data_IF_250925514050
#
_entry.id   IF_250925514050
#
_cell.length_a   1.000
_cell.length_b   1.000
_cell.length_c   1.000
_cell.angle_alpha   90.00
_cell.angle_beta   90.00
_cell.angle_gamma   90.00
#
_symmetry.space_group_name_H-M   'P 1'
#
loop_
_entity.id
_entity.type
_entity.pdbx_description
1 polymer ?
#
# COMPACT_ATOMS: atom_id res chain seq x y z
N UNK A 1 -13.09 23.87 7.02
CA UNK A 1 -14.00 24.33 5.92
C UNK A 1 -14.93 23.06 6.32
N UNK A 2 -16.12 23.02 7.34
CA UNK A 2 -16.92 21.99 6.80
C UNK A 2 -17.88 22.63 5.89
N UNK A 3 -17.46 21.92 4.64
CA UNK A 3 -18.14 21.98 3.36
C UNK A 3 -19.44 21.24 4.02
N UNK A 4 -21.31 22.40 4.13
CA UNK A 4 -22.40 21.67 4.84
C UNK A 4 -22.68 20.96 3.23
N UNK A 5 -22.35 19.32 2.52
CA UNK A 5 -22.17 18.70 1.96
C UNK A 5 -24.17 18.21 2.12
N UNK A 6 -25.09 18.30 2.87
CA UNK A 6 -26.18 18.30 2.59
C UNK A 6 -27.03 19.13 1.79
N UNK A 7 -26.40 20.45 1.08
CA UNK A 7 -27.33 21.08 -0.51
C UNK A 7 -27.52 20.54 -1.21
N UNK A 8 -28.18 19.74 -2.07
CA UNK A 8 -28.82 18.88 -2.88
C UNK A 8 -28.02 19.99 -4.27
N UNK A 9 -27.46 20.96 -4.30
CA UNK A 9 -28.00 21.80 -5.32
C UNK A 9 -26.26 21.76 -5.84
N UNK A 10 -25.37 21.43 -4.39
CA UNK A 10 -24.06 21.55 -4.66
C UNK A 10 -23.67 20.09 -4.90
N UNK A 11 -24.02 18.85 -4.66
CA UNK A 11 -24.11 17.66 -4.85
C UNK A 11 -23.80 17.34 -6.07
N UNK A 12 -24.80 18.61 -7.58
CA UNK A 12 -25.09 18.44 -9.00
C UNK A 12 -23.91 18.33 -9.50
N UNK A 13 -22.81 19.49 -9.06
CA UNK A 13 -21.89 20.32 -9.43
C UNK A 13 -20.19 19.65 -9.05
N UNK A 14 -20.39 18.97 -8.21
CA UNK A 14 -19.38 18.03 -7.75
C UNK A 14 -18.89 17.07 -7.92
N UNK A 15 -17.64 16.64 -8.00
CA UNK A 15 -17.06 15.35 -9.05
C UNK A 15 -16.15 14.62 -8.16
N UNK A 16 -16.49 13.53 -7.65
CA UNK A 16 -15.08 12.98 -6.75
C UNK A 16 -14.44 12.19 -7.36
N UNK A 17 -13.01 11.92 -7.30
CA UNK A 17 -12.32 11.20 -8.10
C UNK A 17 -11.65 10.12 -7.35
N UNK A 18 -10.65 9.37 -7.62
CA UNK A 18 -9.45 8.87 -7.29
C UNK A 18 -8.90 8.25 -8.21
N UNK A 19 -7.55 7.72 -8.49
CA UNK A 19 -6.76 7.15 -9.32
C UNK A 19 -7.54 5.60 -9.30
N UNK A 20 -7.41 5.01 -8.20
CA UNK A 20 -7.86 3.58 -8.10
C UNK A 20 -9.75 3.29 -7.81
N UNK A 21 -10.17 2.08 -8.11
CA UNK A 21 -11.48 1.50 -7.64
C UNK A 21 -11.81 1.46 -6.50
N UNK A 22 -10.60 1.52 -5.89
CA UNK A 22 -10.44 1.15 -4.18
C UNK A 22 -10.82 2.35 -3.73
N UNK A 23 -9.77 3.25 -3.97
CA UNK A 23 -9.86 4.77 -3.30
C UNK A 23 -11.14 5.10 -3.68
N UNK A 24 -11.67 5.39 -5.10
CA UNK A 24 -12.87 5.80 -5.51
C UNK A 24 -14.11 5.49 -4.58
N UNK A 25 -14.02 3.90 -3.72
CA UNK A 25 -15.08 3.11 -2.89
C UNK A 25 -15.25 3.70 -1.97
N UNK A 26 -13.80 3.81 -1.24
CA UNK A 26 -13.52 4.34 0.15
C UNK A 26 -14.26 5.67 0.31
N UNK A 27 -13.55 6.66 -0.43
CA UNK A 27 -14.09 8.27 -0.79
C UNK A 27 -15.71 8.19 -0.57
N UNK A 28 -16.58 7.10 -1.79
CA UNK A 28 -17.69 7.37 -1.70
C UNK A 28 -18.34 6.84 -0.18
N UNK A 29 -17.86 5.93 0.43
CA UNK A 29 -18.66 5.67 1.93
C UNK A 29 -18.39 6.80 2.51
N UNK A 30 -16.81 7.45 2.79
CA UNK A 30 -16.85 8.31 3.73
C UNK A 30 -17.35 9.77 3.21
N UNK A 31 -17.63 9.86 2.39
CA UNK A 31 -18.59 11.28 2.16
C UNK A 31 -20.20 11.12 2.06
N UNK A 32 -20.14 9.50 1.94
CA UNK A 32 -21.77 9.43 1.21
C UNK A 32 -21.93 10.08 -0.31
N UNK A 33 -20.81 10.69 -0.54
CA UNK A 33 -21.57 11.27 -2.57
C UNK A 33 -20.74 9.86 -3.10
N UNK A 34 -21.97 9.82 -4.37
CA UNK A 34 -20.70 9.12 -5.82
C UNK A 34 -19.41 9.76 -6.10
N UNK A 35 -18.55 8.58 -5.66
CA UNK A 35 -17.02 8.87 -6.18
C UNK A 35 -16.72 7.41 -7.30
N UNK A 36 -15.77 7.94 -8.20
CA UNK A 36 -15.66 7.29 -9.20
C UNK A 36 -13.76 7.30 -9.62
N UNK A 37 -13.32 6.34 -10.37
CA UNK A 37 -11.99 6.80 -11.25
C UNK A 37 -11.77 7.35 -11.92
N UNK A 38 -10.41 8.52 -11.73
CA UNK A 38 -10.30 9.39 -12.88
C UNK A 38 -10.63 8.53 -14.29
N UNK A 39 -9.89 7.30 -14.86
CA UNK A 39 -10.44 6.88 -16.16
C UNK A 39 -11.86 6.31 -16.70
N UNK A 40 -13.02 6.10 -15.05
CA UNK A 40 -14.65 5.79 -15.51
C UNK A 40 -14.79 7.25 -15.56
N UNK A 41 -14.27 8.36 -15.31
CA UNK A 41 -14.92 9.26 -15.12
C UNK A 41 -14.68 10.36 -16.32
N UNK A 42 -13.43 9.75 -17.20
CA UNK A 42 -13.15 10.41 -18.29
C UNK A 42 -13.17 9.03 -19.52
N UNK A 43 -14.22 7.98 -19.57
CA UNK A 43 -15.20 7.16 -20.32
C UNK A 43 -14.00 6.61 -20.82
N UNK A 44 -12.64 6.23 -20.07
CA UNK A 44 -11.59 5.31 -21.11
C UNK A 44 -12.10 4.39 -21.11
N UNK A 45 -11.43 3.67 -22.37
CA UNK A 45 -11.70 2.33 -23.81
C UNK A 45 -10.38 2.22 -24.10
N UNK A 46 -9.91 0.39 -23.77
CA UNK A 46 -8.38 0.25 -24.44
C UNK A 46 -8.48 0.15 -25.82
N UNK A 47 -9.75 0.14 -26.55
CA UNK A 47 -9.72 0.19 -28.08
C UNK A 47 -10.23 1.88 -28.80
N UNK A 48 -10.29 2.73 -27.71
CA UNK A 48 -10.47 4.36 -28.50
C UNK A 48 -9.65 5.16 -27.79
N UNK A 49 -9.06 4.68 -26.63
CA UNK A 49 -8.67 6.08 -25.36
C UNK A 49 -9.93 6.50 -24.26
N UNK A 50 -9.60 8.09 -24.24
CA UNK A 50 -10.36 8.50 -23.41
C UNK A 50 -11.49 9.43 -24.59
N UNK A 51 -12.82 8.99 -24.02
CA UNK A 51 -13.92 9.72 -24.43
C UNK A 51 -14.19 10.97 -24.21
N UNK A 52 -14.23 11.38 -22.93
CA UNK A 52 -13.82 12.88 -22.53
C UNK A 52 -12.32 13.49 -22.89
N UNK A 53 -12.60 14.73 -23.31
CA UNK A 53 -11.09 15.57 -23.63
C UNK A 53 -12.18 16.97 -24.26
N UNK A 54 -11.09 17.64 -25.30
CA UNK A 54 -11.02 18.85 -25.65
C UNK A 54 -12.81 19.12 -26.40
N UNK A 55 -13.37 18.28 -27.12
CA UNK A 55 -14.72 18.14 -27.38
C UNK A 55 -15.75 17.92 -26.64
N UNK A 56 -15.63 17.20 -25.69
CA UNK A 56 -16.75 16.17 -24.97
C UNK A 56 -16.10 16.37 -23.16
N UNK A 57 -16.20 18.25 -22.82
CA UNK A 57 -15.78 18.46 -21.26
C UNK A 57 -16.89 17.24 -20.42
N UNK A 58 -16.13 17.36 -19.38
CA UNK A 58 -16.99 17.21 -18.12
C UNK A 58 -17.80 18.54 -17.65
N UNK A 59 -18.62 18.27 -17.24
CA UNK A 59 -19.95 19.15 -16.83
C UNK A 59 -19.94 19.94 -15.14
N UNK A 60 -19.25 18.83 -14.58
CA UNK A 60 -18.97 19.75 -13.24
C UNK A 60 -18.13 21.02 -12.63
N UNK A 61 -18.29 21.40 -11.64
CA UNK A 61 -17.58 23.03 -11.46
C UNK A 61 -16.45 22.74 -11.10
N UNK A 62 -16.94 21.72 -10.06
CA UNK A 62 -15.44 21.22 -8.55
C UNK A 62 -15.19 19.86 -8.91
N UNK A 63 -14.12 19.87 -8.98
CA UNK A 63 -13.64 18.35 -9.26
C UNK A 63 -12.64 18.18 -7.50
N UNK A 64 -13.07 17.17 -7.05
CA UNK A 64 -12.09 16.71 -6.00
C UNK A 64 -11.10 15.33 -6.11
N UNK A 65 -9.83 14.77 -5.68
CA UNK A 65 -9.33 13.80 -6.60
C UNK A 65 -8.31 13.84 -5.29
N UNK A 66 -8.93 12.94 -4.86
CA UNK A 66 -8.10 11.65 -3.59
C UNK A 66 -7.00 10.47 -4.34
N UNK A 67 -6.14 10.97 -3.03
CA UNK A 67 -5.07 10.30 -3.68
C UNK A 67 -4.03 10.32 -4.67
N UNK A 68 -4.04 11.76 -4.92
CA UNK A 68 -3.27 12.67 -6.25
C UNK A 68 -2.26 12.20 -6.22
N UNK A 69 -1.16 11.69 -5.55
CA UNK A 69 0.24 11.16 -5.42
C UNK A 69 0.32 9.85 -6.33
N UNK A 70 -0.51 9.13 -6.61
CA UNK A 70 -0.99 8.20 -7.76
C UNK A 70 -0.84 8.56 -9.07
N UNK A 71 -1.31 9.92 -9.60
CA UNK A 71 -1.63 10.56 -10.34
C UNK A 71 -0.57 10.99 -11.24
N UNK A 72 -0.19 9.73 -12.66
CA UNK A 72 0.73 10.07 -13.71
C UNK A 72 0.37 11.14 -14.47
N UNK A 73 1.81 11.93 -15.12
CA UNK A 73 1.51 13.28 -16.47
C UNK A 73 0.35 12.74 -17.54
N UNK A 74 0.09 11.47 -17.58
CA UNK A 74 -0.57 11.13 -18.96
C UNK A 74 -1.55 11.24 -18.35
N UNK A 75 -2.19 10.42 -17.33
CA UNK A 75 -3.74 11.26 -16.63
C UNK A 75 -3.86 12.19 -16.06
N UNK A 76 -3.42 13.01 -15.94
CA UNK A 76 -3.10 14.73 -15.68
C UNK A 76 -3.52 15.05 -16.90
N UNK A 77 -2.82 14.88 -18.09
CA UNK A 77 -3.18 15.51 -19.15
C UNK A 77 -4.66 15.35 -19.63
N UNK A 78 -4.99 14.35 -19.85
CA UNK A 78 -6.32 13.75 -20.04
C UNK A 78 -7.43 14.28 -19.27
N UNK A 79 -7.10 14.42 -17.63
CA UNK A 79 -8.50 15.20 -16.92
C UNK A 79 -8.16 16.92 -17.37
N UNK A 80 -7.22 17.54 -17.67
CA UNK A 80 -7.17 18.34 -18.19
C UNK A 80 -7.74 19.09 -18.94
N UNK A 81 -7.57 17.99 -19.96
CA UNK A 81 -7.97 18.14 -21.29
C UNK A 81 -9.93 17.84 -21.40
N UNK A 82 -10.32 17.47 -20.25
CA UNK A 82 -11.75 16.89 -20.53
C UNK A 82 -12.12 18.52 -19.27
N UNK A 83 -12.03 19.20 -18.54
CA UNK A 83 -12.10 20.32 -17.32
C UNK A 83 -12.62 21.43 -18.95
N UNK A 84 -13.83 21.95 -18.08
CA UNK A 84 -14.46 23.59 -18.52
C UNK A 84 -12.84 24.41 -18.07
N UNK A 85 -13.47 25.62 -18.74
CA UNK A 85 -12.03 26.66 -18.07
C UNK A 85 -12.49 27.19 -16.62
N UNK A 86 -13.46 27.04 -16.33
CA UNK A 86 -14.11 27.30 -15.20
C UNK A 86 -14.19 26.63 -14.12
N UNK A 87 -13.55 25.24 -14.35
CA UNK A 87 -14.01 24.38 -13.47
C UNK A 87 -12.49 24.75 -12.00
N UNK A 88 -12.64 24.61 -11.14
CA UNK A 88 -12.18 24.39 -9.81
C UNK A 88 -11.89 23.06 -9.69
N UNK A 89 -10.66 22.61 -9.33
CA UNK A 89 -9.81 21.28 -8.84
C UNK A 89 -9.01 21.08 -7.63
N UNK A 90 -9.04 20.38 -6.61
CA UNK A 90 -8.83 20.11 -5.42
C UNK A 90 -7.76 18.98 -5.57
N UNK A 91 -6.47 18.85 -5.74
CA UNK A 91 -5.89 17.64 -5.16
C UNK A 91 -5.95 17.42 -4.00
N UNK A 92 -6.34 16.14 -3.32
CA UNK A 92 -6.06 15.43 -1.89
C UNK A 92 -4.79 14.50 -2.35
N UNK A 93 -3.89 14.38 -1.17
CA UNK A 93 -2.66 12.95 -1.32
C UNK A 93 -1.98 13.33 -0.18
N UNK A 94 -0.89 12.46 -0.31
CA UNK A 94 0.32 12.37 0.78
C UNK A 94 1.37 12.44 -0.43
N UNK A 95 2.28 13.13 -0.15
CA UNK A 95 3.45 13.03 -1.00
C UNK A 95 4.37 12.37 -0.54
N UNK A 96 4.30 11.92 0.63
CA UNK A 96 5.48 11.12 1.42
C UNK A 96 5.20 9.78 1.34
N UNK A 97 4.22 9.23 0.45
CA UNK A 97 3.53 7.74 0.27
C UNK A 97 3.94 7.96 -1.35
N UNK A 98 4.38 6.28 -1.72
CA UNK A 98 5.00 6.20 -3.08
C UNK A 98 4.02 6.72 -4.16
N UNK A 99 4.49 7.48 -5.24
CA UNK A 99 4.67 8.30 -6.07
C UNK A 99 3.65 7.39 -7.53
N UNK A 100 3.30 8.01 -8.37
CA UNK A 100 2.63 7.09 -9.72
C UNK A 100 3.33 5.77 -10.12
N UNK A 101 3.06 5.11 -10.70
CA UNK A 101 3.68 3.91 -11.43
C UNK A 101 4.24 4.83 -12.55
N UNK A 102 3.44 5.38 -13.10
CA UNK A 102 3.59 5.75 -14.20
C UNK A 102 4.52 6.91 -14.70
N UNK A 103 4.90 7.78 -15.14
CA UNK A 103 5.60 8.99 -15.63
C UNK A 103 5.41 10.06 -14.52
N UNK A 104 6.52 10.73 -14.36
CA UNK A 104 6.15 11.99 -13.64
C UNK A 104 6.04 12.06 -12.11
N UNK A 105 5.49 12.88 -11.70
CA UNK A 105 5.37 13.12 -10.12
C UNK A 105 4.47 14.21 -9.47
N UNK A 106 3.52 14.11 -10.33
CA UNK A 106 2.10 15.23 -10.00
C UNK A 106 2.22 16.32 -9.07
N UNK A 107 1.85 15.17 -8.08
CA UNK A 107 1.47 16.36 -6.85
C UNK A 107 2.62 16.69 -6.27
N UNK A 108 3.66 16.59 -6.31
CA UNK A 108 4.86 17.00 -5.94
C UNK A 108 4.90 17.96 -6.62
N UNK A 109 5.35 18.08 -8.32
CA UNK A 109 5.11 19.34 -9.03
C UNK A 109 4.51 20.43 -8.54
N UNK A 110 3.19 19.99 -8.34
CA UNK A 110 2.09 21.41 -7.99
C UNK A 110 2.67 22.00 -7.14
N UNK A 111 3.19 21.06 -6.00
CA UNK A 111 2.98 21.91 -4.30
C UNK A 111 4.57 22.25 -5.06
N UNK A 112 5.66 22.09 -5.51
CA UNK A 112 6.73 22.55 -5.90
C UNK A 112 6.48 23.55 -6.58
N UNK A 113 5.69 24.12 -7.67
CA UNK A 113 5.98 24.57 -8.58
C UNK A 113 5.37 26.21 -8.05
N UNK A 114 4.99 26.18 -6.37
CA UNK A 114 4.82 27.75 -5.83
C UNK A 114 3.28 28.50 -6.53
N UNK A 115 2.80 27.91 -7.19
CA UNK A 115 1.82 28.63 -8.05
C UNK A 115 0.41 28.56 -7.49
N UNK A 116 0.09 27.34 -7.12
CA UNK A 116 -1.18 26.68 -6.45
C UNK A 116 -1.04 26.72 -5.14
N UNK A 117 -2.09 27.51 -4.84
CA UNK A 117 -2.68 26.85 -3.40
C UNK A 117 -2.35 25.84 -2.86
N UNK A 118 -1.28 25.85 -1.39
CA UNK A 118 -1.46 24.40 -1.08
C UNK A 118 -1.66 24.65 0.50
N UNK A 119 -2.68 24.15 1.29
CA UNK A 119 -3.02 23.61 2.40
C UNK A 119 -2.33 22.40 3.29
N UNK A 120 -1.43 22.38 4.06
CA UNK A 120 -1.10 21.31 4.70
C UNK A 120 -1.70 20.57 6.04
N UNK A 121 -2.16 19.63 5.78
CA UNK A 121 -2.55 19.26 7.00
C UNK A 121 -1.44 18.61 8.12
N UNK A 122 -1.16 19.13 9.32
CA UNK A 122 0.05 19.02 10.12
C UNK A 122 -0.70 17.47 11.26
N UNK A 123 -1.86 17.80 11.29
CA UNK A 123 -2.62 17.03 12.62
C UNK A 123 -3.38 16.17 11.94
N UNK A 124 -2.98 14.45 12.17
CA UNK A 124 -3.87 13.48 11.92
C UNK A 124 -4.44 12.97 12.55
N UNK A 125 -6.22 12.95 12.36
CA UNK A 125 -7.20 12.45 12.94
C UNK A 125 -7.72 11.43 12.88
N UNK A 126 -7.02 10.49 11.75
CA UNK A 126 -7.46 9.25 11.53
C UNK A 126 -7.18 8.39 13.00
N UNK A 127 -6.75 8.72 13.65
CA UNK A 127 -5.81 7.23 14.90
C UNK A 127 -5.83 8.73 16.07
N UNK A 128 -6.11 7.69 17.69
CA UNK A 128 -6.07 8.82 18.60
C UNK A 128 -4.70 9.38 18.15
N UNK A 129 -4.66 10.75 19.16
CA UNK A 129 -3.67 11.77 19.32
C UNK A 129 -2.59 11.29 19.56
N UNK A 130 -2.13 9.97 20.12
CA UNK A 130 -1.17 9.26 20.60
C UNK A 130 -0.70 8.18 20.07
N UNK A 131 -1.07 7.71 19.05
CA UNK A 131 -1.33 6.92 17.94
C UNK A 131 0.49 6.70 17.68
N UNK A 132 0.97 5.34 18.13
CA UNK A 132 2.13 5.05 17.83
C UNK A 132 2.32 5.08 16.15
N UNK A 133 1.55 4.46 15.67
CA UNK A 133 1.95 4.43 14.18
C UNK A 133 2.13 5.78 13.43
N UNK A 134 1.61 6.74 13.87
CA UNK A 134 1.64 8.15 13.65
C UNK A 134 3.29 8.48 13.90
N UNK A 135 3.52 8.18 15.42
CA UNK A 135 4.91 8.53 15.36
C UNK A 135 5.91 8.28 14.86
N UNK A 136 5.91 6.79 13.97
CA UNK A 136 6.27 5.92 13.59
C UNK A 136 6.59 6.72 12.27
N UNK A 137 5.19 7.01 12.24
CA UNK A 137 5.48 7.47 10.37
C UNK A 137 6.16 8.78 9.93
N UNK A 138 6.03 9.55 11.25
CA UNK A 138 6.60 10.81 11.65
C UNK A 138 8.16 10.70 11.64
N UNK A 139 8.73 9.84 12.40
CA UNK A 139 9.84 9.60 12.63
C UNK A 139 10.46 8.86 11.00
N UNK A 140 10.06 8.21 10.39
CA UNK A 140 10.37 7.84 9.16
C UNK A 140 10.35 9.07 8.24
N UNK A 141 9.74 9.65 8.22
CA UNK A 141 9.40 10.98 7.39
C UNK A 141 10.80 11.53 7.68
N UNK A 142 10.97 12.02 8.86
CA UNK A 142 11.87 12.89 9.33
C UNK A 142 13.17 12.23 9.52
N UNK A 143 13.46 11.17 9.23
CA UNK A 143 14.59 10.39 8.73
C UNK A 143 15.42 10.16 10.48
N UNK A 144 14.46 9.51 11.13
CA UNK A 144 15.11 9.83 12.68
C UNK A 144 14.38 8.73 13.79
N UNK A 145 14.73 7.66 13.70
CA UNK A 145 13.93 6.80 14.48
C UNK A 145 14.51 6.54 15.94
N UNK A 146 13.49 6.61 17.06
CA UNK A 146 13.65 6.81 17.78
C UNK A 146 13.25 4.91 18.50
N UNK A 147 14.15 3.90 18.33
CA UNK A 147 13.88 2.20 18.13
C UNK A 147 12.82 2.34 20.02
N UNK A 148 13.30 3.36 20.65
CA UNK A 148 12.39 3.10 22.00
C UNK A 148 10.67 2.77 21.66
N UNK A 149 10.01 3.11 20.52
CA UNK A 149 8.97 3.45 20.30
C UNK A 149 8.06 1.97 20.31
N UNK A 150 8.74 0.89 19.94
CA UNK A 150 9.22 -0.63 19.70
C UNK A 150 8.74 -1.07 20.98
N UNK A 151 8.72 -0.67 21.87
CA UNK A 151 9.08 -0.72 23.59
C UNK A 151 7.34 -0.61 24.32
N UNK A 152 6.53 0.50 23.37
CA UNK A 152 5.24 0.65 23.79
C UNK A 152 4.28 -0.45 23.67
N UNK A 153 4.49 -1.31 22.61
CA UNK A 153 3.80 -2.36 22.42
C UNK A 153 2.08 -2.60 22.12
N UNK A 154 1.64 -1.28 22.31
CA UNK A 154 0.56 -1.23 22.08
C UNK A 154 -0.22 -1.56 20.02
N UNK A 155 0.49 -0.94 19.51
CA UNK A 155 0.02 -0.50 18.15
C UNK A 155 1.18 -0.95 17.00
N UNK A 156 2.38 -0.53 17.51
CA UNK A 156 3.94 -0.92 16.71
C UNK A 156 4.97 -2.31 17.10
N UNK A 157 4.93 -3.33 16.51
CA UNK A 157 5.80 -4.46 17.22
C UNK A 157 7.13 -4.39 16.06
N UNK A 158 8.20 -5.14 16.34
CA UNK A 158 9.05 -5.05 15.54
C UNK A 158 10.18 -6.10 16.53
N UNK A 159 10.12 -7.64 15.51
CA UNK A 159 10.56 -8.68 15.43
C UNK A 159 11.91 -8.98 14.71
N UNK A 160 12.62 -9.23 15.46
CA UNK A 160 14.31 -9.27 15.07
C UNK A 160 14.62 -10.34 15.11
N UNK A 161 14.68 -11.16 13.78
CA UNK A 161 14.80 -12.15 12.99
C UNK A 161 15.54 -12.43 11.93
N UNK A 162 16.51 -13.73 11.76
CA UNK A 162 17.02 -14.15 10.75
C UNK A 162 15.87 -14.50 9.58
N UNK A 163 16.40 -14.03 8.27
CA UNK A 163 15.28 -14.18 7.11
C UNK A 163 15.07 -15.53 6.80
N UNK A 164 15.88 -16.42 6.87
CA UNK A 164 15.17 -17.73 6.46
C UNK A 164 13.73 -18.24 8.05
N UNK A 165 14.03 -17.83 9.07
CA UNK A 165 12.74 -18.06 10.13
C UNK A 165 11.47 -16.83 9.85
N UNK A 166 11.47 -15.67 8.92
CA UNK A 166 10.79 -14.34 8.68
C UNK A 166 9.43 -15.31 8.52
N UNK A 167 9.34 -16.06 7.51
CA UNK A 167 8.07 -16.84 6.85
C UNK A 167 7.68 -18.16 8.01
N UNK A 168 8.56 -18.48 8.45
CA UNK A 168 7.72 -19.39 9.69
C UNK A 168 6.99 -18.27 11.30
N UNK A 169 7.58 -17.09 11.87
CA UNK A 169 7.38 -16.56 12.30
C UNK A 169 6.00 -15.37 11.88
N UNK A 170 6.13 -15.18 10.53
CA UNK A 170 4.42 -14.56 10.30
C UNK A 170 3.17 -15.69 10.30
N UNK A 171 3.87 -16.98 9.96
CA UNK A 171 2.37 -18.23 9.85
C UNK A 171 2.25 -17.92 11.22
N UNK A 172 3.50 -18.50 12.47
CA UNK A 172 2.79 -17.98 13.97
C UNK A 172 1.69 -17.00 14.08
N UNK A 173 2.33 -15.70 14.02
CA UNK A 173 1.59 -14.53 14.09
C UNK A 173 -0.19 -15.06 13.60
N UNK A 174 -0.15 -15.35 12.88
CA UNK A 174 -1.30 -15.60 11.65
C UNK A 174 -1.86 -16.68 12.41
N UNK A 175 -1.56 -17.66 12.98
CA UNK A 175 -1.86 -18.52 13.62
C UNK A 175 -2.98 -18.35 15.13
N UNK A 176 -1.56 -17.76 15.42
CA UNK A 176 -2.50 -17.17 16.74
C UNK A 176 -3.67 -15.85 16.71
N UNK A 177 -3.60 -15.03 16.00
CA UNK A 177 -4.79 -14.52 15.51
C UNK A 177 -5.53 -15.07 15.02
N UNK A 178 -5.57 -16.05 14.11
CA UNK A 178 -6.71 -17.09 13.80
C UNK A 178 -7.71 -17.75 15.01
N UNK A 179 -6.92 -18.17 16.20
CA UNK A 179 -7.46 -18.95 17.49
C UNK A 179 -7.95 -17.88 17.97
N UNK A 180 -7.36 -16.75 17.87
CA UNK A 180 -8.65 -15.66 18.68
C UNK A 180 -9.84 -15.48 18.23
N UNK A 181 -10.07 -16.06 17.01
CA UNK A 181 -11.57 -15.80 16.52
C UNK A 181 -11.64 -14.58 15.49
N UNK A 182 -10.76 -14.51 15.31
CA UNK A 182 -10.67 -12.73 14.36
C UNK A 182 -10.43 -13.26 13.19
N UNK A 183 -11.06 -12.24 12.43
CA UNK A 183 -11.12 -12.71 11.08
C UNK A 183 -10.05 -12.26 10.37
N UNK A 184 -8.71 -13.45 10.24
CA UNK A 184 -7.58 -13.76 9.47
C UNK A 184 -7.68 -12.57 8.25
N UNK A 185 -8.84 -13.16 7.21
CA UNK A 185 -8.41 -12.60 5.62
C UNK A 185 -9.00 -10.91 5.80
N UNK A 186 -9.98 -10.59 6.86
CA UNK A 186 -10.02 -9.40 6.17
C UNK A 186 -9.40 -8.48 7.53
N UNK A 187 -8.60 -8.55 8.23
CA UNK A 187 -8.22 -8.16 9.25
C UNK A 187 -6.99 -8.08 8.98
N UNK A 188 -5.82 -9.00 8.15
CA UNK A 188 -4.66 -9.09 8.55
C UNK A 188 -4.18 -9.12 6.95
N UNK A 189 -3.57 -7.91 6.59
CA UNK A 189 -2.52 -8.05 5.73
C UNK A 189 -1.42 -8.12 5.66
N UNK A 190 -0.16 -9.01 4.94
CA UNK A 190 1.08 -9.26 4.78
C UNK A 190 1.44 -8.17 3.70
N UNK A 191 2.32 -6.70 3.67
CA UNK A 191 2.79 -6.54 2.82
C UNK A 191 4.23 -6.13 2.52
N UNK A 192 4.92 -7.42 1.57
CA UNK A 192 5.73 -6.91 1.06
C UNK A 192 6.54 -6.44 -0.31
N UNK A 193 8.17 -5.69 -0.22
CA UNK A 193 8.38 -5.26 -1.32
C UNK A 193 8.33 -5.88 -2.93
N UNK A 194 8.70 -7.00 -2.48
CA UNK A 194 9.32 -7.73 -3.90
C UNK A 194 8.16 -9.13 -3.89
N UNK A 195 8.38 -9.59 -5.22
CA UNK A 195 7.85 -10.67 -5.42
C UNK A 195 8.52 -12.03 -4.76
N UNK A 196 9.72 -12.31 -5.71
CA UNK A 196 10.48 -12.97 -5.35
C UNK A 196 11.54 -13.55 -4.67
N UNK A 197 12.20 -14.20 -4.24
CA UNK A 197 13.12 -14.25 -2.58
C UNK A 197 11.96 -15.26 -1.68
N UNK A 198 12.81 -15.41 -0.58
CA UNK A 198 12.25 -16.33 0.89
C UNK A 198 11.64 -15.59 1.66
N UNK A 199 11.26 -14.59 1.83
CA UNK A 199 10.34 -13.53 1.99
C UNK A 199 9.25 -13.24 1.25
N UNK A 200 9.58 -13.05 -0.12
CA UNK A 200 9.07 -12.35 -1.20
C UNK A 200 7.54 -13.43 -1.55
N UNK A 201 6.71 -12.42 -1.98
CA UNK A 201 5.02 -12.49 -2.12
C UNK A 201 4.86 -13.55 -2.85
N UNK A 202 5.47 -13.99 -3.84
CA UNK A 202 5.08 -15.89 -4.21
C UNK A 202 5.39 -16.53 -3.23
N UNK A 203 6.67 -16.48 -2.55
CA UNK A 203 6.61 -17.73 -1.07
C UNK A 203 6.16 -17.53 -0.17
N UNK A 204 5.51 -16.35 0.56
CA UNK A 204 4.99 -15.73 1.33
C UNK A 204 3.46 -16.32 1.16
N UNK A 205 2.86 -16.09 -0.14
CA UNK A 205 1.32 -16.43 -0.68
C UNK A 205 1.32 -18.34 -0.61
N UNK A 206 2.71 -18.91 -1.12
CA UNK A 206 2.47 -20.38 -0.79
C UNK A 206 2.35 -21.18 0.31
N UNK A 207 3.70 -20.53 0.76
CA UNK A 207 3.56 -20.98 2.27
C UNK A 207 2.13 -20.66 2.89
N UNK A 208 1.97 -19.43 3.10
CA UNK A 208 0.64 -19.16 3.64
C UNK A 208 -0.54 -20.20 3.35
N UNK A 209 -0.85 -20.00 2.00
CA UNK A 209 -1.87 -21.14 1.47
C UNK A 209 -1.37 -22.63 2.23
N UNK A 210 -0.82 -23.06 2.26
CA UNK A 210 -0.01 -24.16 2.20
C UNK A 210 -0.46 -24.60 3.93
N UNK A 211 -0.24 -24.10 4.35
CA UNK A 211 -0.55 -23.69 5.82
C UNK A 211 -1.94 -23.80 6.69
N UNK A 212 -2.55 -22.85 5.92
CA UNK A 212 -4.11 -22.19 6.32
C UNK A 212 -5.05 -22.83 5.80
N UNK A 213 -4.58 -22.98 4.27
CA UNK A 213 -6.24 -23.68 3.81
C UNK A 213 -5.49 -24.97 3.08
N UNK A 214 -6.31 -26.20 3.81
CA UNK A 214 -6.32 -27.97 3.14
C UNK A 214 -7.52 -28.40 2.50
N UNK A 215 -8.09 -27.55 1.82
CA UNK A 215 -8.99 -28.08 1.03
C UNK A 215 -8.65 -28.21 -0.17
N UNK A 216 -9.09 -29.85 -0.65
CA UNK A 216 -8.68 -30.96 -1.89
C UNK A 216 -9.11 -30.10 -2.84
N UNK A 217 -10.38 -29.13 -2.69
CA UNK A 217 -10.89 -28.65 -4.06
C UNK A 217 -10.34 -27.76 -4.70
N UNK A 218 -9.93 -27.84 -5.68
CA UNK A 218 -9.08 -26.64 -6.79
C UNK A 218 -8.80 -26.71 -7.86
N UNK A 219 -8.53 -25.63 -8.15
CA UNK A 219 -8.30 -25.35 -9.89
C UNK A 219 -7.03 -24.50 -10.09
N UNK A 220 -5.97 -24.88 -11.26
CA UNK A 220 -4.66 -24.84 -11.75
C UNK A 220 -5.23 -23.80 -12.66
N UNK A 221 -4.07 -22.52 -12.86
CA UNK A 221 -4.16 -21.76 -13.95
C UNK A 221 -2.79 -21.20 -14.27
N UNK A 222 -1.68 -21.41 -14.64
CA UNK A 222 -0.46 -21.52 -15.28
C UNK A 222 0.22 -22.41 -13.80
N UNK A 223 0.86 -21.76 -13.28
CA UNK A 223 1.62 -22.07 -11.98
C UNK A 223 1.08 -21.70 -10.40
N UNK A 224 -0.13 -21.10 -10.90
CA UNK A 224 -1.60 -20.87 -9.58
C UNK A 224 -2.07 -21.62 -9.60
N UNK A 225 -2.02 -21.92 -8.25
CA UNK A 225 -3.32 -23.29 -7.84
C UNK A 225 -4.06 -22.12 -6.82
N UNK A 226 -5.37 -22.64 -6.89
CA UNK A 226 -6.12 -21.64 -6.57
C UNK A 226 -7.62 -22.77 -5.65
N UNK A 227 -7.80 -22.96 -4.15
CA UNK A 227 -8.31 -23.37 -3.88
C UNK A 227 -9.87 -22.89 -3.05
N UNK A 228 -10.30 -23.76 -2.44
CA UNK A 228 -11.86 -23.01 -2.04
C UNK A 228 -11.11 -22.99 -0.72
N UNK A 229 -11.67 -21.44 -0.41
CA UNK A 229 -11.47 -20.67 0.78
C UNK A 229 -10.06 -19.79 0.66
N UNK A 230 -9.49 -19.84 -0.45
CA UNK A 230 -7.94 -18.84 -0.65
C UNK A 230 -8.85 -17.28 -0.60
N UNK A 231 -8.01 -16.68 -0.36
CA UNK A 231 -7.83 -15.04 -0.14
C UNK A 231 -7.09 -14.60 -1.26
N UNK A 232 -7.78 -14.13 -2.51
CA UNK A 232 -7.26 -13.91 -3.79
C UNK A 232 -7.35 -12.06 -3.87
N UNK A 233 -6.59 -11.78 -4.90
CA UNK A 233 -6.35 -10.79 -5.42
C UNK A 233 -6.85 -10.28 -6.87
N UNK A 234 -8.14 -9.19 -7.43
CA UNK A 234 -8.14 -9.00 -8.56
C UNK A 234 -7.30 -8.21 -9.21
N UNK A 235 -6.01 -8.06 -10.20
CA UNK A 235 -4.52 -7.68 -11.14
C UNK A 235 -5.12 -6.91 -11.71
N UNK A 236 -6.43 -6.91 -12.34
CA UNK A 236 -6.73 -5.79 -13.65
C UNK A 236 -8.37 -5.24 -13.11
N UNK A 237 -9.07 -4.34 -14.09
CA UNK A 237 -10.82 -4.32 -13.90
C UNK A 237 -11.19 -5.07 -14.55
N UNK A 238 -12.12 -5.44 -14.50
CA UNK A 238 -13.43 -6.10 -14.71
C UNK A 238 -15.03 -5.46 -14.68
N UNK A 239 -15.41 -4.58 -15.55
CA UNK A 239 -16.25 -3.68 -15.70
C UNK A 239 -17.37 -4.82 -15.56
N UNK A 240 -17.43 -5.62 -16.43
CA UNK A 240 -18.86 -6.73 -16.61
C UNK A 240 -19.31 -7.23 -15.38
N UNK A 241 -17.86 -7.56 -14.24
CA UNK A 241 -18.25 -8.59 -12.83
C UNK A 241 -18.21 -7.17 -11.73
N UNK A 242 -17.86 -5.88 -12.43
CA UNK A 242 -17.90 -4.99 -11.29
C UNK A 242 -16.70 -5.26 -10.32
N UNK A 243 -16.08 -5.84 -10.40
CA UNK A 243 -14.36 -5.83 -9.78
C UNK A 243 -13.06 -4.95 -10.17
N UNK A 244 -13.16 -4.54 -9.50
CA UNK A 244 -11.94 -3.39 -9.73
C UNK A 244 -10.27 -4.23 -9.14
N UNK A 245 -9.19 -3.62 -10.08
CA UNK A 245 -7.85 -4.31 -9.52
C UNK A 245 -7.25 -3.48 -8.24
N UNK A 246 -7.07 -4.71 -8.25
CA UNK A 246 -6.54 -4.26 -6.32
C UNK A 246 -7.66 -5.14 -5.42
N UNK A 247 -9.06 -5.26 -5.35
CA UNK A 247 -10.13 -6.32 -4.60
C UNK A 247 -9.76 -7.17 -4.16
N UNK A 248 -9.73 -7.55 -3.63
CA UNK A 248 -9.57 -8.61 -2.25
C UNK A 248 -11.01 -9.63 -2.31
N UNK A 249 -10.93 -10.81 -2.68
CA UNK A 249 -11.67 -11.69 -2.14
C UNK A 249 -11.76 -12.72 -1.61
N UNK A 250 -12.60 -13.97 -1.53
CA UNK A 250 -12.40 -15.38 -0.73
C UNK A 250 -13.16 -15.88 -1.79
N UNK A 251 -12.99 -17.28 -2.05
CA UNK A 251 -13.15 -18.08 -3.02
C UNK A 251 -14.08 -19.11 -1.96
N UNK A 252 -15.62 -18.96 -2.29
CA UNK A 252 -16.33 -19.73 -1.44
C UNK A 252 -16.58 -21.01 -2.16
N UNK A 253 -16.51 -21.23 -3.15
CA UNK A 253 -16.89 -22.47 -4.44
C UNK A 253 -16.05 -22.71 -5.46
N UNK A 254 -15.62 -23.46 -5.84
CA UNK A 254 -15.32 -24.39 -7.02
C UNK A 254 -16.19 -24.75 -7.28
N UNK A 255 -17.01 -24.78 -8.61
CA UNK A 255 -18.03 -25.54 -9.18
C UNK A 255 -17.87 -26.02 -10.49
N UNK A 256 -17.91 -27.28 -11.22
CA UNK A 256 -18.15 -27.57 -12.63
C UNK A 256 -19.22 -27.98 -12.98
N UNK A 257 -19.82 -27.34 -13.95
CA UNK A 257 -20.81 -27.01 -14.86
C UNK A 257 -20.66 -27.97 -16.08
N UNK A 258 -21.66 -28.14 -17.07
CA UNK A 258 -21.68 -28.52 -18.59
C UNK A 258 -21.44 -27.45 -18.93
N UNK A 259 -21.64 -26.08 -18.77
CA UNK A 259 -20.77 -24.66 -19.46
C UNK A 259 -20.02 -24.30 -19.11
N UNK A 260 -19.03 -24.76 -18.01
CA UNK A 260 -17.55 -24.44 -17.49
C UNK A 260 -17.33 -24.49 -15.92
N UNK A 261 -16.12 -24.22 -15.62
CA UNK A 261 -15.60 -24.15 -14.41
C UNK A 261 -15.94 -22.43 -13.85
N UNK A 262 -16.50 -22.46 -12.99
CA UNK A 262 -16.53 -21.23 -12.08
C UNK A 262 -16.05 -21.25 -10.39
N UNK A 263 -15.50 -19.99 -10.28
CA UNK A 263 -15.59 -20.03 -8.69
C UNK A 263 -16.64 -18.29 -8.23
N UNK A 264 -17.01 -19.03 -7.24
CA UNK A 264 -17.92 -18.01 -6.11
C UNK A 264 -16.88 -17.36 -5.23
N UNK A 265 -16.51 -16.08 -5.71
CA UNK A 265 -15.80 -15.25 -4.94
C UNK A 265 -16.45 -14.32 -4.71
N UNK A 266 -16.22 -14.06 -3.34
CA UNK A 266 -16.75 -13.50 -2.37
C UNK A 266 -16.62 -11.91 -2.10
N UNK A 267 -16.25 -10.59 -2.79
CA UNK A 267 -15.51 -9.84 -2.94
C UNK A 267 -16.44 -8.56 -2.14
N UNK A 268 -16.26 -8.01 -1.04
CA UNK A 268 -16.91 -7.35 0.32
C UNK A 268 -18.48 -7.75 0.42
N UNK A 269 -18.84 -8.99 0.60
CA UNK A 269 -20.22 -8.90 0.90
C UNK A 269 -21.12 -9.50 -0.61
N UNK A 270 -19.94 -9.15 -1.59
CA UNK A 270 -21.14 -9.52 -2.85
C UNK A 270 -20.21 -10.98 -3.81
N UNK A 271 -21.14 -11.79 -3.64
CA UNK A 271 -20.91 -13.10 -4.08
C UNK A 271 -21.00 -13.27 -6.06
N UNK A 272 -19.88 -13.42 -6.45
CA UNK A 272 -19.64 -13.05 -7.89
C UNK A 272 -19.25 -14.23 -8.89
N UNK A 273 -20.00 -14.67 -9.60
CA UNK A 273 -19.73 -15.65 -10.40
C UNK A 273 -18.67 -15.34 -11.26
N UNK A 274 -17.24 -16.12 -11.24
CA UNK A 274 -15.93 -15.81 -11.69
C UNK A 274 -15.94 -16.81 -12.74
N UNK A 275 -16.05 -16.80 -14.00
CA UNK A 275 -15.33 -17.40 -14.88
C UNK A 275 -13.49 -18.40 -14.69
N UNK A 276 -13.67 -19.16 -15.25
CA UNK A 276 -12.11 -19.92 -15.39
C UNK A 276 -11.52 -19.26 -16.17
N UNK A 277 -12.20 -18.78 -17.27
CA UNK A 277 -11.13 -18.02 -18.27
C UNK A 277 -10.64 -16.76 -17.80
N UNK A 278 -11.08 -15.97 -16.72
CA UNK A 278 -10.47 -14.96 -16.28
C UNK A 278 -9.74 -15.44 -15.20
N UNK A 279 -9.18 -16.16 -14.86
CA UNK A 279 -7.92 -16.69 -13.87
C UNK A 279 -6.78 -16.70 -13.66
N UNK A 280 -6.41 -15.95 -14.78
CA UNK A 280 -5.26 -14.96 -15.61
C UNK A 280 -4.75 -13.85 -14.58
N UNK A 281 -6.17 -13.13 -14.29
CA UNK A 281 -6.82 -11.74 -13.61
C UNK A 281 -6.67 -12.06 -12.28
N UNK A 282 -6.63 -13.22 -11.10
CA UNK A 282 -6.59 -13.46 -10.04
C UNK A 282 -4.87 -13.55 -9.56
N UNK A 283 -4.61 -13.56 -8.26
CA UNK A 283 -3.22 -14.01 -7.55
C UNK A 283 -3.94 -14.12 -6.25
N UNK A 284 -3.11 -15.13 -5.44
CA UNK A 284 -3.05 -15.41 -3.92
C UNK A 284 -3.03 -13.76 -3.14
N UNK A 285 -3.82 -13.51 -2.35
CA UNK A 285 -4.14 -12.12 -1.49
C UNK A 285 -3.22 -12.29 0.02
N UNK A 286 -3.00 -13.39 0.09
CA UNK A 286 -2.77 -13.61 1.49
C UNK A 286 -1.25 -12.67 2.22
N UNK A 287 -0.24 -12.35 1.11
CA UNK A 287 0.86 -11.18 0.81
C UNK A 287 0.69 -10.58 -0.43
N UNK A 288 0.68 -9.17 -0.55
CA UNK A 288 1.11 -8.23 -1.51
C UNK A 288 1.48 -7.11 -1.66
N UNK A 289 2.08 -6.79 -3.02
CA UNK A 289 2.96 -5.42 -2.88
C UNK A 289 1.99 -4.26 -2.11
N UNK A 290 3.83 -3.46 -1.57
CA UNK A 290 3.20 -2.37 -0.67
C UNK A 290 2.94 -1.56 -2.04
N UNK A 291 3.03 -1.66 -3.34
CA UNK A 291 2.37 -0.63 -4.28
C UNK A 291 0.82 -1.09 -4.59
N UNK A 292 0.43 -2.55 -4.43
CA UNK A 292 -0.53 -2.93 -4.48
C UNK A 292 -1.78 -2.56 -3.22
N UNK A 293 -1.42 -2.22 -1.81
CA UNK A 293 -1.46 -1.93 -1.09
C UNK A 293 -2.61 -0.14 -0.74
N UNK A 294 -1.92 0.59 -1.73
CA UNK A 294 -1.93 1.97 -2.25
C UNK A 294 -3.55 2.14 -2.39
N UNK A 295 -4.05 3.16 -1.90
CA UNK A 295 -5.67 3.47 -1.63
C UNK A 295 -6.50 2.74 -1.10
N UNK A 296 -5.72 1.52 -0.46
CA UNK A 296 -6.53 0.50 0.75
C UNK A 296 -5.76 0.86 2.19
N UNK A 297 -6.64 0.26 3.24
CA UNK A 297 -6.26 0.03 4.44
C UNK A 297 -6.83 -1.08 5.18
N UNK A 298 -5.93 -1.56 5.75
CA UNK A 298 -6.26 -2.48 6.78
C UNK A 298 -5.53 -2.63 8.08
N UNK A 299 -6.43 -3.49 9.31
CA UNK A 299 -6.95 -3.13 10.17
C UNK A 299 -5.52 -3.77 10.73
N UNK A 300 -5.11 -4.19 10.94
CA UNK A 300 -3.66 -4.64 11.03
C UNK A 300 -2.50 -5.13 9.74
N UNK A 301 -1.32 -4.89 9.52
CA UNK A 301 -0.20 -4.79 8.80
C UNK A 301 0.98 -5.73 9.15
N UNK A 302 1.46 -6.70 8.71
CA UNK A 302 2.68 -7.75 8.80
C UNK A 302 3.66 -7.09 7.59
N UNK A 303 4.74 -6.42 7.86
CA UNK A 303 6.03 -6.08 7.48
C UNK A 303 7.08 -6.94 7.15
N UNK A 304 7.37 -8.26 6.69
CA UNK A 304 8.94 -8.06 6.51
C UNK A 304 9.82 -7.71 6.00
N UNK A 305 10.62 -6.72 6.35
CA UNK A 305 11.98 -6.04 6.05
C UNK A 305 13.52 -6.80 6.34
N UNK A 306 13.59 -7.92 5.51
CA UNK A 306 15.00 -8.35 5.18
C UNK A 306 15.77 -7.74 4.46
N UNK A 307 17.33 -8.02 4.42
CA UNK A 307 18.42 -7.40 3.56
C UNK A 307 18.26 -7.86 2.23
N UNK A 308 17.75 -9.14 1.48
CA UNK A 308 17.72 -9.28 0.36
C UNK A 308 16.83 -8.40 -0.22
N UNK A 309 15.69 -7.63 0.29
CA UNK A 309 15.02 -6.49 -0.18
C UNK A 309 15.72 -4.68 0.02
N UNK A 310 17.07 -4.94 -0.55
CA UNK A 310 17.89 -3.91 -0.32
C UNK A 310 17.49 -2.52 -1.34
N UNK A 311 17.56 -3.28 -2.65
CA UNK A 311 17.29 -3.23 -4.02
C UNK A 311 16.06 -2.42 -3.61
N UNK A 312 15.04 -2.62 -3.60
CA UNK A 312 13.48 -2.13 -3.25
C UNK A 312 13.26 -0.99 -1.92
N UNK A 313 14.18 -1.10 -0.98
CA UNK A 313 13.78 -0.61 0.09
C UNK A 313 14.63 1.19 0.42
N UNK A 314 13.27 2.07 0.40
CA UNK A 314 13.31 3.27 -0.09
C UNK A 314 12.29 4.14 1.20
N UNK A 315 12.87 5.31 1.66
CA UNK A 315 11.55 6.11 3.01
C UNK A 315 10.19 5.58 2.50
N UNK A 316 9.85 6.31 1.26
CA UNK A 316 8.42 6.51 0.38
C UNK A 316 7.89 4.74 0.77
N UNK A 317 8.85 3.83 0.51
CA UNK A 317 7.98 2.35 0.75
C UNK A 317 7.76 1.91 2.26
N UNK A 318 8.21 2.19 2.67
CA UNK A 318 8.02 1.62 4.23
C UNK A 318 7.67 2.91 4.96
N UNK A 319 7.20 3.97 4.52
CA UNK A 319 6.55 4.88 4.79
C UNK A 319 4.78 4.76 4.47
N UNK A 320 4.72 4.37 3.23
CA UNK A 320 3.53 3.53 2.74
C UNK A 320 2.81 2.40 3.37
N UNK A 321 3.97 1.75 3.75
CA UNK A 321 3.46 0.56 4.03
C UNK A 321 2.53 0.37 5.51
N UNK A 322 3.55 1.39 6.12
CA UNK A 322 3.13 1.66 7.82
C UNK A 322 1.60 2.13 7.83
N UNK A 323 1.57 3.24 6.73
CA UNK A 323 0.06 4.33 6.71
C UNK A 323 -0.59 3.28 6.30
N UNK A 324 -0.74 1.91 5.50
CA UNK A 324 -1.59 0.88 5.56
C UNK A 324 -2.52 0.31 6.92
N UNK A 325 -1.80 0.49 8.05
CA UNK A 325 -2.18 -0.38 9.30
C UNK A 325 -2.94 0.84 9.88
N UNK A 326 -4.38 0.59 10.24
CA UNK A 326 -5.47 1.18 11.28
C UNK A 326 -4.72 0.83 12.76
N UNK A 327 -4.47 0.03 13.48
CA UNK A 327 -4.70 -0.25 14.21
C UNK A 327 -3.47 -1.10 15.12
N UNK A 328 -2.41 -2.03 14.01
CA UNK A 328 -1.42 -2.47 14.39
C UNK A 328 -0.24 -2.47 13.38
N UNK A 329 0.67 -2.19 13.38
CA UNK A 329 1.96 -2.80 12.56
C UNK A 329 3.09 -3.91 12.89
N UNK A 330 2.92 -4.85 12.43
CA UNK A 330 3.85 -5.39 13.12
C UNK A 330 4.98 -5.80 11.85
N UNK A 331 6.56 -5.33 12.01
CA UNK A 331 7.56 -5.51 11.31
C UNK A 331 8.94 -6.67 11.80
N UNK A 332 8.69 -7.66 10.66
CA UNK A 332 9.44 -8.54 10.77
C UNK A 332 10.83 -9.01 10.33
N UNK A 333 11.97 -8.83 11.02
CA UNK A 333 13.21 -9.01 10.14
C UNK A 333 14.36 -8.15 10.65
N UNK A 334 14.73 -7.65 9.79
CA UNK A 334 16.36 -6.65 10.68
C UNK A 334 16.28 -5.24 10.50
N UNK A 335 16.35 -4.71 11.61
CA UNK A 335 16.48 -3.26 12.04
C UNK A 335 17.56 -2.40 11.32
N UNK A 336 18.52 -2.95 10.74
CA UNK A 336 19.00 -2.41 9.99
C UNK A 336 18.57 -2.41 8.27
N UNK A 337 17.49 -3.03 8.09
CA UNK A 337 16.34 -2.97 6.80
C UNK A 337 16.02 -1.27 7.16
N UNK A 338 15.05 -0.97 8.14
CA UNK A 338 14.73 0.51 8.04
C UNK A 338 15.62 1.56 8.25
N UNK A 339 17.22 1.44 9.17
CA UNK A 339 17.77 2.21 8.89
C UNK A 339 18.13 2.95 7.36
N UNK A 340 18.46 1.15 6.32
CA UNK A 340 18.77 1.79 5.48
C UNK A 340 18.16 2.19 4.15
N UNK A 341 17.08 2.09 4.18
CA UNK A 341 16.01 2.26 3.67
C UNK A 341 15.55 3.75 3.47
N UNK A 342 16.15 4.34 4.77
CA UNK A 342 15.70 6.13 5.13
C UNK A 342 17.19 6.35 4.56
N UNK A 343 18.34 5.89 4.78
CA UNK A 343 19.53 6.95 4.47
C UNK A 343 20.16 6.65 2.35
N UNK A 344 18.79 5.80 2.13
CA UNK A 344 18.92 5.98 0.73
C UNK A 344 18.23 6.92 0.10
N UNK A 345 19.32 7.52 -0.91
CA UNK A 345 18.80 8.48 -1.92
C UNK A 345 17.72 7.76 -2.97
N UNK A 346 16.71 8.86 -2.69
CA UNK A 346 15.05 8.86 -3.06
C UNK A 346 15.43 8.77 -4.96
N UNK A 347 15.20 8.27 -5.94
CA UNK A 347 15.21 8.39 -7.18
C UNK A 347 14.86 9.50 -6.96
N UNK A 348 15.05 10.69 -7.71
CA UNK A 348 14.42 11.91 -8.14
C UNK A 348 14.02 11.97 -9.65
N UNK A 349 12.88 11.69 -9.81
CA UNK A 349 12.57 11.51 -11.06
C UNK A 349 12.65 13.32 -11.65
N UNK A 350 13.46 13.31 -12.75
CA UNK A 350 13.59 14.20 -13.58
C UNK A 350 11.94 14.63 -14.32
N UNK A 351 11.20 15.41 -13.47
CA UNK A 351 9.91 16.00 -14.17
C UNK A 351 10.30 17.98 -14.55
N UNK A 352 9.26 18.28 -15.56
CA UNK A 352 9.07 19.22 -15.85
C UNK A 352 8.15 20.03 -15.57
N UNK A 353 7.26 19.87 -15.20
CA UNK A 353 5.93 20.31 -14.89
C UNK A 353 5.82 21.45 -13.90
N UNK A 354 6.55 21.15 -12.77
CA UNK A 354 6.78 22.19 -12.12
C UNK A 354 7.14 23.92 -12.22
N UNK A 355 8.54 23.68 -13.42
CA UNK A 355 8.94 24.38 -14.43
C UNK A 355 7.90 24.97 -15.08
N UNK A 356 7.05 24.20 -15.92
CA UNK A 356 6.05 24.51 -16.88
C UNK A 356 5.25 26.02 -16.18
N UNK A 357 4.72 25.40 -15.04
CA UNK A 357 3.75 26.13 -14.41
C UNK A 357 4.45 27.71 -13.68
N UNK A 358 5.44 27.20 -12.83
CA UNK A 358 6.52 28.35 -12.86
C UNK A 358 7.61 28.47 -13.34
N UNK A 359 8.04 29.00 -14.98
CA UNK A 359 9.51 29.75 -15.55
C UNK A 359 10.35 29.90 -14.60
N UNK A 360 9.79 30.82 -13.62
CA UNK A 360 10.94 31.45 -13.00
C UNK A 360 11.67 30.16 -11.59
N UNK A 361 11.61 29.16 -11.48
CA UNK A 361 12.06 27.77 -10.85
C UNK A 361 13.59 27.89 -11.04
N UNK A 362 14.19 28.06 -10.80
CA UNK A 362 15.58 28.11 -10.75
C UNK A 362 15.84 26.95 -10.37
N UNK A 363 16.65 26.12 -11.60
CA UNK A 363 17.07 24.88 -11.26
C UNK A 363 18.19 24.23 -10.41
N UNK A 364 17.86 24.24 -8.85
CA UNK A 364 19.11 24.66 -8.32
C UNK A 364 19.57 22.84 -7.99
N UNK A 365 18.44 22.22 -8.83
CA UNK A 365 19.17 20.67 -9.41
C UNK A 365 20.49 20.41 -9.89
N UNK A 366 21.06 21.24 -11.13
CA UNK A 366 22.25 21.59 -11.66
C UNK A 366 23.57 21.52 -10.79
N UNK A 367 23.61 22.40 -9.97
CA UNK A 367 24.90 22.87 -9.08
C UNK A 367 25.02 21.62 -8.23
N UNK A 368 24.11 21.38 -7.33
CA UNK A 368 24.24 19.83 -6.57
C UNK A 368 24.79 18.78 -7.01
N UNK A 369 24.87 18.65 -8.42
CA UNK A 369 25.51 17.28 -9.05
C UNK A 369 27.01 17.45 -9.53
N UNK A 370 27.40 18.95 -9.68
CA UNK A 370 28.67 19.43 -9.77
C UNK A 370 29.57 19.26 -8.87
N UNK A 371 28.75 20.16 -7.68
CA UNK A 371 29.50 19.81 -6.02
C UNK A 371 29.94 18.23 -5.99
N UNK A 372 29.01 17.30 -5.68
CA UNK A 372 28.80 16.08 -5.31
C UNK A 372 30.19 15.29 -5.66
N UNK A 373 30.53 15.59 -6.72
CA UNK A 373 31.78 14.67 -7.28
C UNK A 373 33.05 15.39 -7.10
N UNK A 374 33.19 16.42 -6.04
CA UNK A 374 34.54 17.20 -5.76
C UNK A 374 34.78 17.12 -3.92
N UNK A 375 34.27 16.20 -3.20
CA UNK A 375 34.42 16.02 -1.89
C UNK A 375 33.55 14.77 -1.81
N UNK A 376 34.82 13.82 -1.93
CA UNK A 376 35.10 12.45 -0.92
C UNK A 376 35.48 13.03 0.86
N UNK A 377 34.83 13.06 1.44
CA UNK A 377 34.42 13.48 3.04
C UNK A 377 34.12 11.64 3.30
N UNK A 378 35.50 10.67 3.29
CA UNK A 378 34.86 9.50 4.55
C UNK A 378 34.19 10.15 5.48
N UNK A 379 32.70 10.56 5.96
CA UNK A 379 32.41 10.27 7.08
C UNK A 379 31.96 8.65 7.45
N UNK A 380 33.24 8.77 8.12
CA UNK A 380 33.42 7.64 8.96
C UNK A 380 31.69 7.25 9.84
N UNK A 381 30.77 6.77 9.15
CA UNK A 381 29.71 6.24 9.67
C UNK A 381 30.32 5.54 11.20
N UNK A 382 29.60 5.74 12.10
CA UNK A 382 29.47 5.50 13.78
C UNK A 382 28.87 4.78 13.60
N UNK A 383 29.15 3.03 13.36
CA UNK A 383 28.30 2.04 14.08
C UNK A 383 27.72 1.93 15.16
N UNK A 384 26.88 2.53 15.52
CA UNK A 384 26.79 1.33 17.30
C UNK A 384 26.59 0.14 16.57
N UNK A 385 27.98 -0.22 17.17
CA UNK A 385 27.77 -1.60 17.84
C UNK A 385 27.11 -1.85 18.97
N UNK A 386 25.67 -2.13 19.07
CA UNK A 386 25.22 -2.59 20.07
C UNK A 386 26.12 -4.10 20.38
N UNK A 387 26.73 -4.22 21.33
CA UNK A 387 27.36 -5.21 22.05
C UNK A 387 26.37 -6.34 22.06
N UNK A 388 27.31 -7.73 21.60
CA UNK A 388 26.24 -8.82 21.81
C UNK A 388 25.93 -9.32 23.46
N UNK A 389 26.31 -8.14 24.24
CA UNK A 389 26.06 -8.68 25.79
C UNK A 389 24.87 -8.01 26.03
N UNK A 390 23.88 -6.68 25.14
CA UNK A 390 22.81 -6.30 25.06
C UNK A 390 21.89 -6.81 24.11
N UNK A 391 21.41 -8.10 24.71
CA UNK A 391 20.30 -8.73 24.01
C UNK A 391 18.76 -7.73 24.11
N UNK A 392 18.72 -6.76 23.97
CA UNK A 392 17.59 -6.31 24.45
C UNK A 392 16.46 -7.30 23.92
N UNK A 393 16.07 -8.30 24.39
CA UNK A 393 14.93 -9.35 24.11
C UNK A 393 14.04 -7.67 24.62
N UNK A 394 13.53 -7.37 23.70
CA UNK A 394 12.12 -7.14 23.71
C UNK A 394 11.17 -8.22 24.10
N UNK A 395 10.57 -7.96 25.64
CA UNK A 395 9.81 -8.96 25.91
C UNK A 395 8.62 -7.98 25.73
N UNK A 396 7.15 -9.19 25.09
CA UNK A 396 6.02 -9.47 24.98
C UNK A 396 5.08 -9.96 25.80
N UNK A 397 5.00 -9.12 26.93
CA UNK A 397 4.40 -10.21 27.59
C UNK A 397 3.09 -9.53 27.69
N UNK A 398 1.74 -10.24 26.96
CA UNK A 398 0.28 -9.53 27.34
C UNK A 398 0.11 -8.99 26.11
N UNK A 399 0.18 -8.44 25.02
CA UNK A 399 -0.17 -7.67 23.65
C UNK A 399 -0.95 -7.83 22.53
N UNK A 400 -0.46 -9.19 22.32
CA UNK A 400 -0.40 -10.02 21.28
C UNK A 400 -1.75 -11.22 21.86
N UNK A 401 -2.56 -11.18 22.61
CA UNK A 401 -3.06 -11.60 23.48
C UNK A 401 -2.64 -12.97 24.39
N UNK A 402 -1.64 -12.49 25.10
CA UNK A 402 -0.56 -13.63 25.68
C UNK A 402 0.33 -14.42 24.92
N UNK A 403 0.55 -14.08 23.66
CA UNK A 403 2.23 -14.44 22.85
C UNK A 403 3.17 -13.73 23.87
N UNK A 404 4.02 -14.31 23.47
CA UNK A 404 5.44 -14.24 24.51
C UNK A 404 6.60 -14.37 22.81
N UNK A 405 7.39 -13.73 23.14
CA UNK A 405 8.60 -14.00 22.05
C UNK A 405 9.30 -15.43 21.95
N UNK A 406 9.25 -16.02 23.43
CA UNK A 406 9.82 -17.24 24.14
C UNK A 406 8.95 -17.97 23.18
N UNK A 407 7.05 -17.89 23.07
CA UNK A 407 6.27 -18.71 23.03
C UNK A 407 6.43 -19.20 21.63
N UNK A 408 7.43 -18.09 20.58
CA UNK A 408 7.75 -18.77 18.86
C UNK A 408 8.96 -18.86 19.12
N UNK A 409 9.93 -18.47 20.29
CA UNK A 409 11.14 -19.36 19.98
C UNK A 409 11.38 -20.90 20.43
N UNK A 410 10.85 -21.44 21.46
CA UNK A 410 11.68 -22.47 21.79
C UNK A 410 10.79 -24.11 20.63
N UNK A 411 10.31 -23.94 19.89
CA UNK A 411 10.30 -24.85 18.53
C UNK A 411 11.85 -24.59 17.90
N UNK A 412 12.40 -23.97 17.39
CA UNK A 412 13.48 -23.44 16.64
C UNK A 412 14.87 -24.03 16.97
N UNK A 413 14.82 -24.42 18.23
CA UNK A 413 16.10 -24.53 19.23
C UNK A 413 16.39 -26.37 19.48
N UNK A 414 15.30 -27.08 19.05
CA UNK A 414 15.29 -28.41 19.47
C UNK A 414 16.28 -29.28 18.63
N UNK A 415 17.41 -29.81 18.84
CA UNK A 415 18.45 -30.33 18.57
C UNK A 415 19.33 -30.59 19.74
N UNK A 416 19.25 -30.71 20.89
CA UNK A 416 20.23 -31.12 21.82
C UNK A 416 20.64 -32.83 21.28
N UNK A 417 21.50 -33.33 21.73
CA UNK A 417 21.87 -34.85 21.79
C UNK A 417 21.47 -35.64 20.69
N UNK A 418 22.29 -36.15 20.29
CA UNK A 418 23.48 -37.08 20.86
C UNK A 418 24.94 -37.09 19.87
#
# INVERSE_FOLDING_TARGET
MNLDVHDTKFERNVLLLAPTGRASKRLQIQTGIKAQTIHKALEYNEFGGFNKGLDNKLSENLIIIDESSMIDVELLYHLLEALLITSQIVFVGDFDQLPSVGAGNVLEDLINSKKIVVSRLTEIMRQKEDSDIIKLSQMINNKNIDYSIFNNKKEVFFYQIEEKNVVNLIIKILDRYNSLHNDLYYDMQVLAPMYSGLCGIDELNRQIQAHFNKSERFIKSGDNIFKEGDKVLQLVNNPQLKIMNGDIGIIKVIQKTNDGTYLYIDFDQNIIKYPQSNLSDLALGYAISIHKSQGSEYKNVIIPLVSSFRIMLRKKLIYTAITRAKEKVIIIGNPNAISYALYQNEEIRQTSLARLINPNLVSKSYENHLISNSVEKEEKIQYIRINDSDSAFMYIKEDLNGLTPYDCMEEVGGNKND
#
